data_IF_001276018957
#
_entry.id   IF_001276018957
#
_cell.length_a   1.000
_cell.length_b   1.000
_cell.length_c   1.000
_cell.angle_alpha   90.00
_cell.angle_beta   90.00
_cell.angle_gamma   90.00
#
_symmetry.space_group_name_H-M   'P 1'
#
loop_
_entity.id
_entity.type
_entity.pdbx_description
1 polymer ?
#
# COMPACT_ATOMS: atom_id res chain seq x y z
N UNK A 1 6.73 14.57 -39.04
CA UNK A 1 8.29 14.01 -38.15
C UNK A 1 9.61 15.38 -38.65
N UNK A 2 9.88 16.78 -37.50
CA UNK A 2 10.51 17.66 -37.88
C UNK A 2 11.93 16.87 -36.94
N UNK A 3 13.02 16.85 -38.44
CA UNK A 3 14.59 16.21 -37.66
C UNK A 3 15.06 17.54 -37.39
N UNK A 4 14.77 18.84 -37.05
CA UNK A 4 15.14 19.87 -36.95
C UNK A 4 14.22 20.49 -35.34
N UNK A 5 14.93 21.12 -34.89
CA UNK A 5 14.52 21.85 -33.88
C UNK A 5 13.60 22.70 -34.32
N UNK A 6 12.32 22.92 -33.63
CA UNK A 6 11.38 23.79 -34.25
C UNK A 6 11.31 25.36 -32.78
N UNK A 7 11.48 26.26 -33.96
CA UNK A 7 11.47 27.48 -33.09
C UNK A 7 10.35 27.92 -31.97
N UNK A 8 10.98 27.70 -30.66
CA UNK A 8 9.42 28.01 -29.83
C UNK A 8 9.38 29.72 -29.79
N UNK A 9 8.15 29.84 -29.37
CA UNK A 9 8.17 31.19 -28.95
C UNK A 9 7.26 31.32 -27.74
N UNK A 10 8.02 32.51 -27.38
CA UNK A 10 7.17 32.88 -25.81
C UNK A 10 5.91 33.58 -26.28
N UNK A 11 5.01 32.88 -25.19
CA UNK A 11 3.78 33.69 -25.13
C UNK A 11 3.16 33.71 -23.80
N UNK A 12 3.02 35.60 -23.41
CA UNK A 12 2.31 35.91 -22.63
C UNK A 12 0.85 36.00 -22.53
N UNK A 13 0.05 35.76 -21.67
CA UNK A 13 -1.11 36.04 -21.15
C UNK A 13 -1.41 35.90 -19.93
N UNK A 14 -2.66 36.86 -20.27
CA UNK A 14 -3.43 37.47 -18.33
C UNK A 14 -4.40 37.47 -18.61
N UNK A 15 -4.91 36.60 -17.58
CA UNK A 15 -5.87 36.11 -17.47
C UNK A 15 -6.49 36.49 -15.89
N UNK A 16 -7.61 36.67 -16.01
CA UNK A 16 -8.81 36.86 -14.91
C UNK A 16 -8.46 35.55 -14.07
N UNK A 17 -8.29 35.99 -12.42
CA UNK A 17 -8.25 34.69 -11.50
C UNK A 17 -9.22 33.37 -11.54
N UNK A 18 -10.39 34.04 -11.63
CA UNK A 18 -11.43 33.40 -11.84
C UNK A 18 -12.06 32.34 -12.86
N UNK A 19 -10.73 32.57 -13.81
CA UNK A 19 -10.89 31.98 -15.40
C UNK A 19 -9.22 30.85 -15.27
N UNK A 20 -8.95 30.88 -14.45
CA UNK A 20 -7.32 30.59 -14.29
C UNK A 20 -7.52 29.29 -14.60
N UNK A 21 -8.13 28.61 -13.63
CA UNK A 21 -8.76 26.89 -14.21
C UNK A 21 -8.73 26.59 -15.54
N UNK A 22 -10.00 27.54 -16.16
CA UNK A 22 -10.39 27.06 -17.06
C UNK A 22 -9.61 26.90 -18.38
N UNK A 23 -8.47 28.79 -18.09
CA UNK A 23 -7.44 28.45 -19.39
C UNK A 23 -6.19 27.29 -18.92
N UNK A 24 -6.00 27.31 -17.69
CA UNK A 24 -4.84 26.03 -17.20
C UNK A 24 -5.16 24.50 -18.48
N UNK A 25 -6.93 24.02 -17.93
CA UNK A 25 -7.45 22.98 -18.73
C UNK A 25 -7.68 23.12 -19.56
N UNK A 26 -8.16 24.04 -20.37
CA UNK A 26 -8.15 24.04 -22.27
C UNK A 26 -6.49 24.22 -23.05
N UNK A 27 -5.29 25.00 -22.04
CA UNK A 27 -4.07 24.36 -22.53
C UNK A 27 -2.99 23.12 -22.47
N UNK A 28 -3.65 23.01 -21.74
CA UNK A 28 -3.35 21.18 -20.93
C UNK A 28 -4.06 20.54 -22.14
N UNK A 29 -4.94 20.38 -22.46
CA UNK A 29 -5.92 19.66 -23.64
C UNK A 29 -5.10 19.78 -25.30
N UNK A 30 -4.33 21.39 -25.39
CA UNK A 30 -3.58 21.35 -26.58
C UNK A 30 -2.14 20.63 -26.49
N UNK A 31 -1.74 20.10 -25.13
CA UNK A 31 -0.79 19.61 -25.07
C UNK A 31 0.63 20.04 -25.83
N UNK A 32 1.16 21.12 -26.54
CA UNK A 32 1.75 21.84 -27.09
C UNK A 32 2.78 23.22 -26.37
N UNK A 33 2.16 22.92 -24.93
CA UNK A 33 2.53 24.24 -24.25
C UNK A 33 4.05 23.53 -22.94
N UNK A 34 5.07 24.16 -22.97
CA UNK A 34 5.72 24.11 -21.78
C UNK A 34 5.37 25.55 -21.14
N UNK A 35 4.88 24.83 -19.57
CA UNK A 35 4.61 25.96 -18.37
C UNK A 35 5.98 26.67 -18.13
N UNK A 36 6.36 27.43 -18.50
CA UNK A 36 8.05 27.88 -18.38
C UNK A 36 7.60 28.84 -17.02
N UNK A 37 6.36 29.53 -16.39
CA UNK A 37 6.28 30.19 -15.43
C UNK A 37 5.02 30.33 -15.03
N UNK A 38 4.43 30.59 -13.58
CA UNK A 38 2.74 31.46 -13.51
C UNK A 38 3.87 32.01 -12.77
N UNK A 39 3.63 33.89 -12.96
CA UNK A 39 3.89 34.83 -11.86
C UNK A 39 2.23 35.36 -11.63
N UNK A 40 1.40 36.01 -10.72
CA UNK A 40 0.58 36.40 -10.22
C UNK A 40 0.91 38.35 -9.92
N UNK A 41 0.80 38.94 -11.08
CA UNK A 41 1.14 40.30 -10.67
C UNK A 41 0.44 41.08 -9.89
N UNK A 42 0.49 40.76 -8.48
CA UNK A 42 1.36 42.23 -7.56
C UNK A 42 1.78 42.18 -6.39
N UNK A 43 2.30 42.67 -5.47
CA UNK A 43 3.43 41.68 -4.20
C UNK A 43 2.69 42.42 -3.12
N UNK A 44 1.77 43.51 -2.95
CA UNK A 44 1.50 43.85 -1.51
C UNK A 44 0.64 42.89 -0.54
N UNK A 45 -0.45 42.16 -1.87
CA UNK A 45 -1.83 41.74 -0.43
C UNK A 45 -1.75 40.19 -0.98
N UNK A 46 -0.56 39.72 -1.52
CA UNK A 46 -0.31 38.29 -1.41
C UNK A 46 0.41 38.25 -0.24
N UNK A 47 1.36 39.09 0.35
CA UNK A 47 2.47 38.48 0.97
C UNK A 47 1.41 38.35 2.37
N UNK A 48 0.46 38.03 2.96
CA UNK A 48 -0.24 38.15 3.68
C UNK A 48 -1.05 37.10 4.15
N UNK A 49 -1.48 36.15 2.80
CA UNK A 49 -2.74 35.50 3.05
C UNK A 49 -1.85 33.90 2.09
N UNK A 50 -1.25 34.73 1.01
CA UNK A 50 -1.14 32.80 0.33
C UNK A 50 0.55 32.04 0.33
N UNK A 51 1.63 32.60 1.01
CA UNK A 51 2.43 31.71 1.52
C UNK A 51 2.63 30.67 2.13
N UNK A 52 1.56 30.09 2.64
CA UNK A 52 1.73 28.97 3.49
C UNK A 52 0.90 27.98 3.15
N UNK A 53 -0.35 28.06 2.15
CA UNK A 53 -1.56 27.46 1.91
C UNK A 53 -0.68 25.96 1.08
N UNK A 54 -0.59 27.03 0.01
CA UNK A 54 0.18 26.07 -1.60
C UNK A 54 1.47 24.95 -1.00
N UNK A 55 2.35 25.63 -0.58
CA UNK A 55 3.15 24.65 0.06
C UNK A 55 3.12 23.50 0.67
N UNK A 56 2.06 23.29 1.49
CA UNK A 56 1.77 22.75 2.71
C UNK A 56 0.98 21.75 1.97
N UNK A 57 -0.37 21.97 1.11
CA UNK A 57 -0.89 20.99 0.00
C UNK A 57 -0.30 20.05 -1.40
N UNK A 58 0.89 20.66 -1.74
CA UNK A 58 1.81 20.46 -2.85
C UNK A 58 2.41 19.54 -2.23
N UNK A 59 2.96 19.84 -1.15
CA UNK A 59 3.92 18.01 0.04
C UNK A 59 2.40 17.16 0.08
N UNK A 60 1.76 17.15 0.84
CA UNK A 60 0.88 16.29 0.95
C UNK A 60 0.43 15.82 -0.57
N UNK A 61 0.35 16.41 -1.28
CA UNK A 61 -0.23 15.73 -2.99
C UNK A 61 0.96 14.37 -3.51
N UNK A 62 2.00 15.48 -3.06
CA UNK A 62 3.59 14.39 -3.34
C UNK A 62 3.48 13.19 -2.55
N UNK A 63 3.36 13.48 -1.50
CA UNK A 63 3.33 12.12 -0.45
C UNK A 63 1.88 11.37 -0.72
N UNK A 64 1.01 11.38 -1.12
CA UNK A 64 -0.04 10.56 -1.89
C UNK A 64 0.24 10.29 -2.41
N UNK A 65 0.93 10.73 -3.95
CA UNK A 65 1.52 9.99 -4.90
C UNK A 65 2.74 8.86 -4.73
N UNK A 66 3.48 8.92 -3.91
CA UNK A 66 4.43 8.47 -3.74
C UNK A 66 4.04 7.38 -2.83
N UNK A 67 2.38 7.32 -2.00
CA UNK A 67 2.38 5.74 -1.22
C UNK A 67 1.13 5.02 -2.69
N UNK A 68 1.04 6.21 -3.30
CA UNK A 68 0.04 5.25 -4.85
C UNK A 68 1.24 4.43 -5.08
N UNK A 69 2.21 5.26 -5.90
CA UNK A 69 3.34 4.92 -6.81
C UNK A 69 4.20 3.17 -6.08
N UNK A 70 4.26 3.48 -4.51
CA UNK A 70 4.36 2.27 -3.90
C UNK A 70 3.46 1.32 -3.83
N UNK A 71 2.30 1.91 -3.78
CA UNK A 71 1.20 0.19 -3.58
C UNK A 71 0.96 -0.46 -5.14
N UNK A 72 1.16 0.46 -6.10
CA UNK A 72 1.36 0.17 -7.42
C UNK A 72 2.98 -1.17 -7.65
N UNK A 73 3.80 -0.22 -7.37
CA UNK A 73 5.16 -1.23 -7.22
C UNK A 73 5.06 -2.67 -6.50
N UNK A 74 4.74 -2.67 -5.15
CA UNK A 74 4.12 -3.72 -4.61
C UNK A 74 3.41 -4.68 -4.87
N UNK A 75 2.31 -3.86 -5.96
CA UNK A 75 1.29 -5.17 -5.93
C UNK A 75 2.29 -5.89 -7.96
N UNK A 76 3.16 -5.22 -8.82
CA UNK A 76 4.08 -5.61 -9.53
C UNK A 76 3.66 -4.68 -10.70
N UNK A 77 2.48 -3.69 -10.75
CA UNK A 77 1.88 -3.37 -11.78
C UNK A 77 2.76 -1.98 -12.10
N UNK A 78 2.75 -1.38 -12.99
CA UNK A 78 3.78 0.01 -13.73
C UNK A 78 2.82 1.07 -12.75
N UNK A 79 2.61 2.32 -12.37
CA UNK A 79 2.48 3.15 -11.83
C UNK A 79 1.53 3.86 -13.16
N UNK A 80 0.03 4.43 -13.35
CA UNK A 80 -0.28 4.58 -13.97
C UNK A 80 0.60 6.23 -14.81
N UNK A 81 0.53 6.25 -15.79
CA UNK A 81 0.85 7.58 -16.67
C UNK A 81 0.15 8.42 -16.91
N UNK A 82 0.94 9.73 -17.43
CA UNK A 82 -0.13 10.44 -17.88
C UNK A 82 -1.05 10.43 -19.09
N UNK A 83 -0.85 9.48 -19.78
CA UNK A 83 -1.70 9.20 -21.17
C UNK A 83 -3.54 8.82 -20.34
N UNK A 84 -3.64 9.27 -19.42
CA UNK A 84 -5.20 8.29 -19.35
C UNK A 84 -5.62 9.64 -18.48
N UNK A 85 -4.77 11.00 -18.47
CA UNK A 85 -5.97 12.63 -17.97
C UNK A 85 -7.04 12.46 -18.82
N UNK A 86 -8.21 12.50 -18.52
CA UNK A 86 -9.39 12.88 -18.92
C UNK A 86 -9.63 14.30 -18.23
N UNK A 87 -9.21 15.51 -18.92
CA UNK A 87 -8.83 16.62 -17.97
C UNK A 87 -10.50 16.98 -17.92
N UNK A 88 -11.48 16.65 -18.48
CA UNK A 88 -12.86 16.83 -17.88
C UNK A 88 -13.60 16.20 -16.92
N UNK A 89 -13.19 15.59 -16.37
CA UNK A 89 -13.31 14.76 -14.76
C UNK A 89 -12.34 15.72 -13.59
N UNK A 90 -11.52 16.83 -13.91
CA UNK A 90 -11.06 17.12 -13.00
C UNK A 90 -11.85 17.47 -12.12
N UNK A 91 -11.92 17.29 -10.96
CA UNK A 91 -12.41 18.02 -9.81
C UNK A 91 -11.41 18.41 -8.96
N UNK A 92 -12.49 18.91 -8.13
CA UNK A 92 -11.47 19.01 -6.74
C UNK A 92 -11.30 17.92 -5.78
N UNK A 93 -9.78 17.78 -5.83
CA UNK A 93 -9.39 16.53 -4.79
C UNK A 93 -9.28 16.84 -3.58
N UNK A 94 -10.25 15.80 -3.01
CA UNK A 94 -10.64 15.82 -1.34
C UNK A 94 -9.26 14.77 -0.71
N UNK A 95 -8.36 15.56 -0.52
CA UNK A 95 -6.83 15.00 -0.20
C UNK A 95 -7.14 14.52 1.26
N UNK A 96 -7.91 14.85 2.03
CA UNK A 96 -8.22 13.73 3.41
C UNK A 96 -8.91 12.40 3.16
N UNK A 97 -10.54 12.39 2.05
CA UNK A 97 -10.60 11.29 1.93
C UNK A 97 -9.61 9.91 1.14
N UNK A 98 -8.73 10.42 0.59
CA UNK A 98 -7.74 9.52 -0.09
C UNK A 98 -6.54 9.27 0.56
N UNK A 99 -6.36 10.29 1.20
CA UNK A 99 -5.62 9.48 2.77
C UNK A 99 -6.28 8.45 3.65
N UNK A 100 -7.38 8.73 3.94
CA UNK A 100 -8.21 7.80 4.66
C UNK A 100 -8.43 6.31 4.04
N UNK A 101 -8.59 6.23 2.69
CA UNK A 101 -8.44 4.98 1.84
C UNK A 101 -7.25 4.84 1.61
N UNK A 102 -6.52 4.85 1.70
CA UNK A 102 -4.73 4.71 1.75
C UNK A 102 -4.83 3.75 2.70
N UNK A 103 -4.90 4.86 3.76
CA UNK A 103 -4.46 4.34 5.66
C UNK A 103 -5.20 3.00 5.58
N UNK A 104 -6.37 2.68 5.33
CA UNK A 104 -7.24 1.43 5.22
C UNK A 104 -6.78 0.66 4.14
N UNK A 105 -6.25 0.83 3.14
CA UNK A 105 -5.92 -0.49 2.25
C UNK A 105 -4.43 -0.86 2.61
N UNK A 106 -3.67 0.25 3.64
CA UNK A 106 -2.13 0.24 3.97
C UNK A 106 -2.67 -1.50 5.28
N UNK A 107 -3.40 -1.06 6.31
CA UNK A 107 -4.12 -1.78 7.79
C UNK A 107 -4.10 -3.28 6.68
N UNK A 108 -5.27 -2.88 5.39
CA UNK A 108 -6.24 -5.01 5.04
C UNK A 108 -4.35 -5.13 4.67
N UNK A 109 -3.88 -4.80 3.62
CA UNK A 109 -2.38 -5.29 3.36
C UNK A 109 -1.46 -5.93 4.65
N UNK A 110 -1.45 -4.88 5.72
CA UNK A 110 -0.61 -5.40 6.72
C UNK A 110 -1.64 -6.48 7.27
N UNK A 111 -2.52 -6.69 7.54
CA UNK A 111 -3.41 -8.06 7.91
C UNK A 111 -3.35 -9.04 7.15
N UNK A 112 -3.15 -8.82 5.36
CA UNK A 112 -3.17 -9.69 4.89
C UNK A 112 -1.24 -10.77 4.77
N UNK A 113 -0.76 -10.09 5.43
CA UNK A 113 1.16 -9.76 5.42
C UNK A 113 0.98 -10.83 6.28
N UNK A 114 0.82 -10.52 7.86
CA UNK A 114 0.68 -11.31 8.71
C UNK A 114 -0.16 -12.35 8.77
N UNK A 115 -1.03 -12.37 8.29
CA UNK A 115 -1.80 -13.98 8.22
C UNK A 115 -1.03 -14.65 6.91
N UNK A 116 -0.35 -14.28 6.47
CA UNK A 116 0.49 -15.06 5.08
C UNK A 116 2.10 -15.54 5.88
N UNK A 117 2.81 -14.66 6.39
CA UNK A 117 3.53 -15.21 7.51
C UNK A 117 3.37 -16.14 8.88
N UNK A 118 1.98 -16.01 9.40
CA UNK A 118 1.53 -16.85 10.39
C UNK A 118 1.39 -18.10 9.40
N UNK A 119 1.23 -18.67 8.36
CA UNK A 119 0.39 -19.61 7.78
C UNK A 119 2.15 -20.52 7.04
N UNK A 120 2.47 -19.60 6.61
CA UNK A 120 4.29 -19.74 5.88
C UNK A 120 4.99 -20.30 7.30
N UNK A 121 4.64 -19.74 8.44
CA UNK A 121 5.67 -20.53 9.52
C UNK A 121 4.94 -22.11 9.63
N UNK A 122 3.11 -21.92 9.98
CA UNK A 122 3.06 -23.33 9.99
C UNK A 122 3.63 -24.46 8.98
N UNK A 123 3.41 -24.03 8.03
CA UNK A 123 3.77 -24.49 6.36
C UNK A 123 5.09 -25.17 7.12
N UNK A 124 6.42 -24.37 7.74
CA UNK A 124 7.45 -24.95 7.24
C UNK A 124 7.26 -26.03 8.92
N UNK A 125 6.84 -25.68 9.99
CA UNK A 125 6.89 -26.52 11.24
C UNK A 125 6.10 -28.08 10.52
N UNK A 126 5.22 -28.02 9.73
CA UNK A 126 4.46 -28.84 9.59
C UNK A 126 5.08 -29.85 8.45
N UNK A 127 6.00 -29.19 7.19
CA UNK A 127 6.69 -30.12 6.68
C UNK A 127 8.02 -30.54 7.63
N UNK A 128 8.59 -29.49 8.12
CA UNK A 128 9.27 -30.34 9.20
C UNK A 128 9.11 -31.73 9.54
N UNK A 129 7.87 -31.74 10.29
CA UNK A 129 7.26 -32.72 11.32
C UNK A 129 7.25 -34.18 10.25
N UNK A 130 6.22 -33.64 8.81
CA UNK A 130 6.32 -34.67 7.76
C UNK A 130 7.44 -35.42 7.55
N UNK A 131 8.57 -34.48 7.39
CA UNK A 131 10.08 -35.00 6.95
C UNK A 131 10.43 -36.44 7.65
N UNK A 132 10.35 -35.74 9.40
CA UNK A 132 11.03 -37.23 10.14
C UNK A 132 10.21 -37.99 10.52
N UNK A 133 8.60 -37.72 9.91
CA UNK A 133 7.61 -39.03 9.99
C UNK A 133 8.17 -40.15 8.58
N UNK A 134 8.79 -39.29 7.74
CA UNK A 134 8.72 -40.04 6.44
C UNK A 134 10.61 -40.73 6.30
N UNK A 135 11.05 -40.01 7.09
CA UNK A 135 12.68 -40.14 7.43
C UNK A 135 12.57 -41.65 8.43
N UNK A 136 11.60 -42.15 8.76
CA UNK A 136 11.53 -42.96 9.93
C UNK A 136 12.06 -43.12 11.39
N UNK A 137 12.18 -41.30 11.43
CA UNK A 137 12.76 -41.20 12.82
C UNK A 137 11.85 -40.37 13.94
N UNK A 138 11.06 -41.58 14.60
CA UNK A 138 10.47 -42.03 15.56
C UNK A 138 10.98 -41.30 16.66
N UNK A 139 12.28 -41.46 16.67
CA UNK A 139 12.88 -40.90 17.96
C UNK A 139 12.70 -39.62 18.28
N UNK A 140 12.59 -38.91 17.05
CA UNK A 140 12.52 -37.19 17.70
C UNK A 140 11.02 -37.14 17.57
N UNK A 141 10.01 -37.05 17.73
CA UNK A 141 8.57 -37.47 17.49
C UNK A 141 8.07 -38.20 18.63
N UNK A 142 7.36 -36.98 19.64
CA UNK A 142 6.54 -36.88 20.53
C UNK A 142 5.03 -37.08 20.26
N UNK A 143 3.95 -38.50 20.65
CA UNK A 143 3.13 -38.32 20.31
C UNK A 143 2.42 -38.65 21.35
N UNK A 144 1.96 -37.40 22.36
CA UNK A 144 0.70 -37.78 23.65
C UNK A 144 -0.66 -37.42 23.26
N UNK A 145 -1.44 -38.58 23.29
CA UNK A 145 -3.13 -38.66 23.80
C UNK A 145 -3.24 -37.90 25.43
N UNK A 146 -3.95 -37.11 25.32
CA UNK A 146 -4.50 -37.02 26.31
C UNK A 146 -6.20 -36.78 26.70
N UNK A 147 -6.75 -36.40 27.90
CA UNK A 147 -8.14 -35.87 27.91
C UNK A 147 -7.81 -34.01 28.34
N UNK A 148 -8.75 -33.49 27.64
CA UNK A 148 -8.76 -31.90 28.17
C UNK A 148 -9.57 -31.85 28.86
N UNK A 149 -9.55 -31.08 29.64
CA UNK A 149 -11.17 -30.71 30.60
C UNK A 149 -11.63 -29.29 29.58
N UNK A 150 -12.51 -28.16 29.54
CA UNK A 150 -12.66 -27.21 28.96
C UNK A 150 -11.80 -26.18 29.33
N UNK A 151 -11.17 -25.77 28.75
CA UNK A 151 -10.71 -24.42 28.43
C UNK A 151 -8.92 -24.07 28.58
N UNK A 152 -8.65 -25.46 28.53
CA UNK A 152 -7.05 -26.22 28.90
C UNK A 152 -6.24 -25.94 27.26
N UNK A 153 -7.30 -26.16 26.02
CA UNK A 153 -6.54 -26.41 24.61
C UNK A 153 -6.18 -25.17 24.64
N UNK A 154 -6.89 -24.09 24.62
CA UNK A 154 -5.98 -22.95 23.92
C UNK A 154 -4.92 -22.55 24.91
N UNK A 155 -4.54 -22.83 26.08
CA UNK A 155 -3.75 -22.27 27.39
C UNK A 155 -2.69 -23.79 26.53
N UNK A 156 -2.85 -24.86 26.04
CA UNK A 156 -1.72 -25.71 25.22
C UNK A 156 -1.71 -25.05 23.74
N UNK A 157 -2.25 -24.46 23.23
CA UNK A 157 -2.06 -23.91 21.46
C UNK A 157 -1.27 -22.95 21.72
N UNK A 158 -1.31 -21.99 22.94
CA UNK A 158 -0.29 -20.98 23.36
C UNK A 158 0.77 -21.63 23.80
N UNK A 159 1.35 -22.76 24.43
CA UNK A 159 2.32 -22.96 25.03
C UNK A 159 3.25 -23.72 23.76
N UNK A 160 2.63 -24.34 22.76
CA UNK A 160 3.36 -25.10 21.66
C UNK A 160 3.39 -24.45 20.55
N UNK A 161 3.06 -23.07 20.60
CA UNK A 161 3.46 -22.26 19.68
C UNK A 161 4.86 -21.91 19.21
N UNK A 162 5.50 -22.20 20.31
CA UNK A 162 7.00 -21.92 20.24
C UNK A 162 7.81 -23.44 19.39
N UNK A 163 7.37 -24.76 19.13
CA UNK A 163 7.46 -25.85 19.15
C UNK A 163 7.00 -26.10 17.23
N UNK A 164 7.49 -26.98 16.56
CA UNK A 164 6.76 -27.75 15.34
C UNK A 164 5.69 -28.56 16.33
N UNK A 165 4.59 -28.48 15.79
CA UNK A 165 3.09 -29.31 16.59
C UNK A 165 1.95 -29.35 15.66
N UNK A 166 1.70 -30.42 15.94
CA UNK A 166 0.43 -30.58 15.21
C UNK A 166 -0.98 -30.97 16.84
N UNK A 167 -2.30 -30.25 16.41
CA UNK A 167 -3.03 -30.82 17.19
C UNK A 167 -3.85 -31.08 16.97
N UNK A 168 -4.78 -32.55 17.49
CA UNK A 168 -5.70 -32.49 16.41
C UNK A 168 -6.99 -32.89 18.00
N UNK A 169 -7.89 -32.25 17.89
CA UNK A 169 -8.97 -32.03 18.72
C UNK A 169 -10.18 -33.43 17.93
N UNK A 170 -10.19 -33.87 19.31
CA UNK A 170 -11.56 -35.41 19.23
C UNK A 170 -12.69 -34.64 20.11
N UNK A 171 -13.59 -35.44 20.00
CA UNK A 171 -15.11 -35.19 21.14
C UNK A 171 -14.08 -35.85 22.27
N UNK A 172 -13.42 -36.71 22.99
CA UNK A 172 -13.26 -36.71 24.18
C UNK A 172 -11.82 -37.13 24.59
N UNK A 173 -11.14 -35.78 23.47
CA UNK A 173 -9.26 -35.67 24.39
C UNK A 173 -8.87 -34.84 22.90
N UNK A 174 -7.66 -34.78 22.83
CA UNK A 174 -6.92 -34.52 21.82
C UNK A 174 -5.38 -35.29 22.06
N UNK A 175 -5.01 -34.95 20.26
CA UNK A 175 -3.72 -36.06 20.04
C UNK A 175 -2.64 -34.92 20.31
N UNK A 176 -1.59 -35.08 20.75
CA UNK A 176 -0.39 -33.90 20.30
C UNK A 176 0.48 -34.46 19.78
N UNK A 177 1.00 -33.76 18.86
CA UNK A 177 2.26 -34.71 17.97
C UNK A 177 3.75 -33.30 17.97
N UNK A 178 4.62 -33.51 18.43
CA UNK A 178 5.63 -32.64 18.42
C UNK A 178 7.14 -33.12 18.13
N UNK A 179 7.59 -32.40 17.44
CA UNK A 179 9.60 -32.87 17.68
C UNK A 179 9.74 -32.60 19.18
N UNK A 180 10.69 -33.56 19.42
CA UNK A 180 11.40 -33.98 20.46
C UNK A 180 12.66 -33.50 20.09
N UNK A 181 12.71 -32.26 20.87
CA UNK A 181 14.26 -31.35 20.65
C UNK A 181 15.25 -32.03 21.99
#
# INVERSE_FOLDING_TARGET
MSLFTVPMRLLTAVVLEQNSSLVVQELLKLGAMDFIHVETLAPEMAAQLAKRTSTLESAKLGELRTRIEALYRQAGFPPPGSKQLDLNNLHELDVHQISNKLDTLYDDLQRLRDRQKNLSQSMLSYNELLQYARDGKMQYLDIRVGRTEGGQIETLKSRLTSYAHVLIERSNGAIVLTLRR
#
